data_IF_133432058430
#
_entry.id   IF_133432058430
#
_cell.length_a   1.000
_cell.length_b   1.000
_cell.length_c   1.000
_cell.angle_alpha   90.00
_cell.angle_beta   90.00
_cell.angle_gamma   90.00
#
_symmetry.space_group_name_H-M   'P 1'
#
loop_
_entity.id
_entity.type
_entity.pdbx_description
1 polymer ?
#
# COMPACT_ATOMS: atom_id res chain seq x y z
N UNK A 1 -8.22 -40.96 12.29
CA UNK A 1 -7.90 -39.80 12.03
C UNK A 1 -6.47 -39.12 12.64
N UNK A 2 -5.37 -39.18 11.97
CA UNK A 2 -3.98 -39.01 12.22
C UNK A 2 -4.61 -37.20 13.16
N UNK A 3 -4.01 -37.50 14.57
CA UNK A 3 -3.82 -36.06 15.48
C UNK A 3 -2.92 -35.35 15.18
N UNK A 4 -2.21 -35.45 13.98
CA UNK A 4 -1.11 -34.46 13.38
C UNK A 4 -1.34 -34.07 12.53
N UNK A 5 -2.15 -34.36 11.87
CA UNK A 5 -2.24 -33.50 10.32
C UNK A 5 -3.01 -31.60 10.38
N UNK A 6 -2.01 -30.93 11.04
CA UNK A 6 -2.33 -29.22 10.97
C UNK A 6 -2.55 -29.05 9.77
N UNK A 7 -3.51 -28.64 9.36
CA UNK A 7 -4.26 -27.67 8.06
C UNK A 7 -5.11 -28.06 7.09
N UNK A 8 -5.41 -27.01 6.86
CA UNK A 8 -7.13 -27.23 5.49
C UNK A 8 -6.66 -28.43 4.60
N UNK A 9 -8.43 -28.66 4.32
CA UNK A 9 -8.04 -29.75 3.42
C UNK A 9 -8.02 -29.47 2.21
N UNK A 10 -7.23 -30.57 1.69
CA UNK A 10 -6.76 -30.27 0.09
C UNK A 10 -8.01 -30.56 -1.00
N UNK A 11 -8.51 -29.64 -1.29
CA UNK A 11 -10.01 -30.01 -2.17
C UNK A 11 -9.00 -30.24 -3.57
N UNK A 12 -9.11 -31.78 -4.46
CA UNK A 12 -8.65 -31.59 -5.53
C UNK A 12 -10.02 -31.70 -6.92
N UNK A 13 -9.68 -30.10 -7.44
CA UNK A 13 -10.24 -29.96 -8.42
C UNK A 13 -10.14 -30.38 -9.55
N UNK A 14 -11.11 -31.29 -10.12
CA UNK A 14 -11.58 -32.02 -11.53
C UNK A 14 -11.79 -31.23 -12.41
N UNK A 15 -10.88 -31.08 -13.52
CA UNK A 15 -11.35 -30.25 -15.08
C UNK A 15 -10.73 -31.07 -15.94
N UNK A 16 -11.71 -31.09 -17.00
CA UNK A 16 -11.78 -31.96 -18.48
C UNK A 16 -9.86 -31.79 -18.77
N UNK A 17 -9.31 -30.39 -19.03
CA UNK A 17 -8.19 -31.49 -19.28
C UNK A 17 -7.15 -30.24 -18.30
N UNK A 18 -6.97 -31.18 -17.10
CA UNK A 18 -5.70 -30.46 -15.95
C UNK A 18 -4.37 -30.07 -16.87
N UNK A 19 -4.23 -30.94 -17.35
CA UNK A 19 -2.60 -30.11 -18.00
C UNK A 19 -2.50 -29.15 -18.02
N UNK A 20 -3.48 -28.60 -19.58
CA UNK A 20 -3.90 -27.41 -20.05
C UNK A 20 -4.10 -26.34 -19.40
N UNK A 21 -4.65 -26.80 -18.27
CA UNK A 21 -5.17 -25.70 -16.96
C UNK A 21 -4.11 -25.27 -16.49
N UNK A 22 -3.82 -26.02 -16.49
CA UNK A 22 -1.99 -26.21 -15.08
C UNK A 22 -1.20 -25.42 -15.67
N UNK A 23 -0.93 -25.16 -16.85
CA UNK A 23 0.33 -24.94 -18.06
C UNK A 23 -0.78 -23.12 -18.10
N UNK A 24 -1.73 -23.13 -18.06
CA UNK A 24 -2.12 -21.54 -18.60
C UNK A 24 -2.00 -20.93 -17.25
N UNK A 25 -2.34 -21.28 -15.69
CA UNK A 25 -2.24 -21.04 -14.58
C UNK A 25 -0.58 -20.37 -14.70
N UNK A 26 0.39 -20.98 -14.80
CA UNK A 26 1.73 -21.28 -14.91
C UNK A 26 2.02 -20.03 -15.50
N UNK A 27 1.59 -20.15 -16.73
CA UNK A 27 2.16 -18.82 -18.20
C UNK A 27 1.84 -17.34 -17.06
N UNK A 28 0.13 -17.79 -16.75
CA UNK A 28 0.50 -16.10 -16.62
C UNK A 28 0.39 -15.87 -15.33
N UNK A 29 0.91 -16.48 -14.10
CA UNK A 29 1.70 -16.32 -13.05
C UNK A 29 2.65 -15.78 -13.36
N UNK A 30 3.82 -16.63 -14.43
CA UNK A 30 5.14 -16.30 -14.32
C UNK A 30 5.15 -14.59 -15.30
N UNK A 31 4.13 -14.57 -15.71
CA UNK A 31 4.19 -13.49 -17.13
C UNK A 31 3.83 -12.11 -15.67
N UNK A 32 2.68 -12.40 -15.24
CA UNK A 32 2.74 -11.15 -14.01
C UNK A 32 3.76 -11.08 -13.20
N UNK A 33 4.48 -12.12 -12.53
CA UNK A 33 5.75 -12.06 -11.70
C UNK A 33 6.74 -10.95 -12.59
N UNK A 34 6.97 -11.32 -13.96
CA UNK A 34 7.94 -10.75 -14.54
C UNK A 34 7.37 -8.93 -14.66
N UNK A 35 6.23 -8.99 -14.93
CA UNK A 35 5.84 -7.46 -14.67
C UNK A 35 6.10 -6.94 -13.70
N UNK A 36 5.42 -7.49 -12.23
CA UNK A 36 5.67 -7.08 -11.10
C UNK A 36 7.57 -6.52 -10.81
N UNK A 37 8.19 -7.48 -11.25
CA UNK A 37 9.84 -7.09 -11.02
C UNK A 37 9.80 -5.86 -12.27
N UNK A 38 9.95 -5.92 -12.95
CA UNK A 38 9.78 -4.85 -13.71
C UNK A 38 9.10 -2.96 -13.16
N UNK A 39 8.14 -3.02 -12.82
CA UNK A 39 7.52 -2.16 -12.43
C UNK A 39 7.93 -1.76 -10.86
N UNK A 40 8.11 -2.91 -10.31
CA UNK A 40 8.73 -2.54 -8.63
C UNK A 40 10.57 -1.77 -9.12
N UNK A 41 11.12 -2.63 -10.23
CA UNK A 41 12.23 -2.17 -10.59
C UNK A 41 12.45 -0.77 -11.34
N UNK A 42 11.01 -0.31 -11.79
CA UNK A 42 10.90 1.17 -12.26
C UNK A 42 11.04 2.16 -11.19
N UNK A 43 10.03 1.72 -10.25
CA UNK A 43 9.85 2.29 -8.96
C UNK A 43 11.28 2.34 -8.23
N UNK A 44 11.72 1.76 -7.43
CA UNK A 44 13.16 1.61 -6.60
C UNK A 44 13.78 2.76 -7.87
N UNK A 45 14.52 2.72 -8.89
CA UNK A 45 15.06 3.15 -9.74
C UNK A 45 14.77 4.73 -10.15
N UNK A 46 13.82 4.95 -9.71
CA UNK A 46 13.31 6.34 -9.91
C UNK A 46 13.45 6.94 -8.56
N UNK A 47 13.58 6.28 -7.19
CA UNK A 47 14.38 6.86 -6.43
C UNK A 47 15.50 7.21 -6.02
N UNK A 48 15.91 6.37 -6.53
CA UNK A 48 17.38 6.60 -7.12
C UNK A 48 17.65 7.72 -7.78
N UNK A 49 17.35 7.83 -8.34
CA UNK A 49 17.48 8.92 -9.86
C UNK A 49 16.95 10.43 -9.48
N UNK A 50 16.14 10.28 -8.59
CA UNK A 50 15.57 11.65 -7.33
C UNK A 50 16.39 12.26 -6.56
N UNK A 51 16.67 10.59 -5.84
CA UNK A 51 18.05 11.34 -4.47
C UNK A 51 19.28 11.65 -5.24
N UNK A 52 19.46 11.01 -6.30
CA UNK A 52 20.78 11.39 -6.72
C UNK A 52 20.92 12.97 -7.96
N UNK A 53 19.62 13.23 -8.22
CA UNK A 53 19.35 14.65 -8.79
C UNK A 53 19.38 16.00 -7.61
N UNK A 54 18.82 15.70 -6.60
CA UNK A 54 18.33 15.97 -5.40
C UNK A 54 19.86 16.46 -4.77
N UNK A 55 20.36 15.56 -4.53
CA UNK A 55 21.96 15.74 -4.01
C UNK A 55 23.08 16.37 -4.41
N UNK A 56 23.16 16.34 -6.09
CA UNK A 56 23.32 17.45 -6.92
C UNK A 56 22.92 18.70 -6.70
N UNK A 57 21.70 19.34 -5.95
CA UNK A 57 20.77 20.03 -6.66
C UNK A 57 20.98 20.97 -7.54
N UNK A 58 20.74 19.65 -8.46
CA UNK A 58 20.09 19.73 -10.16
C UNK A 58 18.42 20.08 -10.45
N UNK A 59 18.01 22.07 -10.28
CA UNK A 59 16.93 22.49 -9.95
C UNK A 59 16.33 22.66 -11.53
N UNK A 60 17.12 22.31 -12.28
CA UNK A 60 16.87 22.07 -13.43
C UNK A 60 16.33 20.94 -13.93
N UNK A 61 16.43 19.63 -12.95
CA UNK A 61 15.91 18.37 -13.30
C UNK A 61 14.47 18.10 -12.39
N UNK A 62 14.67 19.33 -11.42
CA UNK A 62 13.08 18.67 -10.51
C UNK A 62 11.58 18.57 -11.45
N UNK A 63 11.52 19.67 -13.15
CA UNK A 63 10.09 19.04 -13.44
C UNK A 63 10.42 18.16 -13.83
N UNK A 64 11.45 17.24 -14.12
CA UNK A 64 11.15 15.79 -14.87
C UNK A 64 11.36 14.69 -13.76
N UNK A 65 11.56 15.36 -12.59
CA UNK A 65 11.34 14.28 -11.14
C UNK A 65 10.00 14.10 -10.80
N UNK A 66 8.88 15.62 -11.13
CA UNK A 66 7.48 15.59 -11.38
C UNK A 66 6.78 14.86 -11.88
N UNK A 67 7.53 15.20 -13.25
CA UNK A 67 6.80 14.53 -14.38
C UNK A 67 7.19 12.59 -13.84
N UNK A 68 8.23 12.04 -13.64
CA UNK A 68 8.19 11.06 -13.19
C UNK A 68 7.23 10.48 -12.14
N UNK A 69 7.59 10.85 -11.25
CA UNK A 69 6.42 10.78 -9.76
C UNK A 69 5.03 10.53 -10.43
N UNK A 70 4.96 11.69 -11.32
CA UNK A 70 3.69 11.88 -11.68
C UNK A 70 2.97 10.62 -12.72
N UNK A 71 4.03 9.83 -13.88
CA UNK A 71 4.08 8.79 -13.93
C UNK A 71 3.78 7.53 -13.58
N UNK A 72 4.80 7.41 -12.37
CA UNK A 72 4.58 6.62 -11.69
C UNK A 72 2.70 5.83 -10.71
N UNK A 73 2.13 7.24 -9.95
CA UNK A 73 1.08 7.33 -9.68
C UNK A 73 -0.38 7.10 -10.56
N UNK A 74 0.45 7.23 -11.46
CA UNK A 74 -0.82 7.28 -12.95
C UNK A 74 -0.25 5.76 -13.38
N UNK A 75 0.22 5.43 -13.21
CA UNK A 75 0.94 3.96 -13.92
C UNK A 75 -0.08 2.91 -12.89
N UNK A 76 0.06 2.96 -11.45
CA UNK A 76 -0.61 2.48 -10.29
C UNK A 76 -1.98 2.27 -10.76
N UNK A 77 -2.85 3.52 -10.97
CA UNK A 77 -3.98 3.72 -11.86
C UNK A 77 -4.41 2.70 -12.73
N UNK A 78 -3.77 3.13 -13.69
CA UNK A 78 -3.67 2.28 -15.19
C UNK A 78 -3.43 0.74 -14.70
N UNK A 79 -2.74 0.64 -14.15
CA UNK A 79 -2.17 -1.12 -13.65
C UNK A 79 -3.70 -1.71 -13.50
N UNK A 80 -4.31 -1.14 -12.27
CA UNK A 80 -5.61 -1.22 -11.61
C UNK A 80 -6.89 -1.52 -12.46
N UNK A 81 -7.23 -0.89 -13.49
CA UNK A 81 -7.38 -0.65 -14.87
C UNK A 81 -7.29 -1.72 -15.81
N UNK A 82 -5.76 -2.09 -16.06
CA UNK A 82 -5.76 -3.00 -17.00
C UNK A 82 -5.93 -4.16 -16.42
N UNK A 83 -6.05 -4.68 -14.89
CA UNK A 83 -6.40 -6.03 -14.17
C UNK A 83 -7.96 -6.86 -14.74
N UNK A 84 -8.57 -5.47 -14.95
CA UNK A 84 -9.79 -6.04 -15.69
C UNK A 84 -9.57 -6.91 -16.90
N UNK A 85 -8.60 -6.91 -17.25
CA UNK A 85 -8.08 -7.90 -18.52
C UNK A 85 -7.51 -8.55 -18.31
N UNK A 86 -7.07 -9.34 -19.61
CA UNK A 86 -6.26 -10.16 -19.50
C UNK A 86 -4.91 -10.15 -20.13
N UNK A 87 -4.78 -8.57 -20.35
CA UNK A 87 -3.36 -8.46 -21.06
C UNK A 87 -1.86 -8.95 -20.68
N UNK A 88 -1.72 -9.33 -19.31
CA UNK A 88 -0.96 -10.16 -18.56
C UNK A 88 -0.26 -11.28 -18.95
N UNK A 89 -1.27 -11.62 -20.25
CA UNK A 89 -0.73 -12.99 -20.96
C UNK A 89 0.39 -12.53 -22.13
N UNK A 90 0.62 -11.74 -22.19
CA UNK A 90 1.54 -10.97 -23.11
C UNK A 90 2.46 -9.82 -22.30
N UNK A 91 3.30 -10.24 -21.90
CA UNK A 91 4.63 -9.63 -21.36
C UNK A 91 4.80 -7.87 -21.85
N UNK A 92 4.96 -8.30 -23.63
CA UNK A 92 5.45 -7.12 -24.45
C UNK A 92 4.03 -5.66 -24.36
N UNK A 93 3.07 -6.69 -24.97
CA UNK A 93 1.73 -5.74 -25.28
C UNK A 93 1.22 -5.28 -23.77
N UNK A 94 1.31 -6.32 -22.19
CA UNK A 94 1.09 -5.41 -21.19
C UNK A 94 1.97 -3.96 -21.06
N UNK A 95 3.15 -4.05 -21.00
CA UNK A 95 4.36 -2.82 -21.17
C UNK A 95 3.58 -1.89 -21.48
N UNK A 96 3.89 -2.35 -23.46
CA UNK A 96 3.38 -1.32 -24.48
C UNK A 96 2.26 -0.60 -23.59
N UNK A 97 0.91 -1.23 -23.76
CA UNK A 97 -0.26 -0.33 -23.66
C UNK A 97 0.11 0.57 -22.30
N UNK A 98 0.24 -0.05 -20.91
CA UNK A 98 0.66 0.10 -19.76
C UNK A 98 1.28 1.58 -19.84
N UNK A 99 2.30 1.60 -20.57
CA UNK A 99 3.16 2.81 -20.23
C UNK A 99 2.72 3.83 -21.31
N UNK A 100 2.20 3.43 -22.35
CA UNK A 100 1.83 4.30 -23.52
C UNK A 100 0.75 5.08 -23.01
N UNK A 101 -0.69 4.41 -22.45
CA UNK A 101 -1.34 4.95 -21.76
C UNK A 101 -0.86 5.90 -20.20
N UNK A 102 -0.08 5.64 -19.83
CA UNK A 102 0.10 6.14 -18.81
C UNK A 102 0.90 7.74 -19.34
N UNK A 103 1.58 7.37 -20.10
CA UNK A 103 2.62 8.84 -20.90
C UNK A 103 1.25 9.58 -21.33
N UNK A 104 0.36 9.13 -21.93
CA UNK A 104 -0.79 10.38 -22.96
C UNK A 104 -1.64 10.92 -21.60
N UNK A 105 -1.94 10.23 -20.45
CA UNK A 105 -2.93 10.77 -19.80
C UNK A 105 -1.83 11.63 -18.80
N UNK A 106 -0.22 11.20 -18.68
CA UNK A 106 0.41 12.24 -17.48
C UNK A 106 0.40 13.30 -18.53
N UNK A 107 1.10 13.44 -20.02
CA UNK A 107 0.82 14.30 -20.68
C UNK A 107 -0.14 15.54 -20.91
N UNK A 108 -1.11 14.77 -21.02
CA UNK A 108 -2.48 15.72 -20.86
C UNK A 108 -3.29 16.13 -19.90
N UNK A 109 -2.78 15.72 -18.31
CA UNK A 109 -3.37 16.43 -17.80
C UNK A 109 -1.93 17.38 -16.97
N UNK A 110 -0.62 17.06 -16.78
CA UNK A 110 0.21 18.18 -16.57
C UNK A 110 -0.32 19.20 -17.23
N UNK A 111 -0.92 19.55 -18.31
CA UNK A 111 -1.24 20.79 -19.04
C UNK A 111 -2.39 21.39 -18.39
N UNK A 112 -2.66 20.50 -17.41
CA UNK A 112 -4.49 20.93 -16.81
C UNK A 112 -3.84 21.87 -15.56
N UNK A 113 -4.99 23.02 -14.85
CA UNK A 113 -4.56 23.33 -13.77
C UNK A 113 -5.41 22.46 -12.46
N UNK A 114 -5.19 20.89 -12.89
CA UNK A 114 -5.70 19.77 -12.14
C UNK A 114 -4.59 19.05 -11.07
N UNK A 115 -4.91 18.83 -9.99
CA UNK A 115 -3.34 18.37 -8.77
C UNK A 115 -3.82 17.13 -9.54
N UNK A 116 -2.71 16.34 -10.23
CA UNK A 116 -2.85 15.01 -10.49
C UNK A 116 -2.80 13.69 -9.62
N UNK A 117 -1.64 14.51 -8.43
CA UNK A 117 -1.89 13.16 -7.30
C UNK A 117 -3.05 12.80 -6.64
N UNK A 118 -3.36 14.25 -6.51
CA UNK A 118 -5.00 14.10 -5.44
C UNK A 118 -5.83 13.19 -6.67
N UNK A 119 -6.41 13.98 -7.67
CA UNK A 119 -7.38 13.05 -8.44
C UNK A 119 -6.52 11.57 -8.94
N UNK A 120 -6.02 10.95 -9.12
CA UNK A 120 -5.16 9.85 -9.32
C UNK A 120 -4.98 9.01 -7.55
N UNK A 121 -5.18 9.70 -7.04
CA UNK A 121 -5.09 8.84 -5.29
C UNK A 121 -6.39 8.47 -5.20
N UNK A 122 -7.30 9.62 -5.57
CA UNK A 122 -9.10 9.43 -5.17
C UNK A 122 -9.37 8.34 -6.42
N UNK A 123 -8.72 8.40 -7.35
CA UNK A 123 -9.08 7.22 -8.76
C UNK A 123 -9.19 5.53 -8.15
N UNK A 124 -7.58 5.69 -7.74
CA UNK A 124 -7.01 4.77 -7.34
C UNK A 124 -7.30 3.89 -5.70
N UNK A 125 -7.64 4.74 -5.12
CA UNK A 125 -8.60 4.39 -3.86
C UNK A 125 -10.10 3.81 -4.36
N UNK A 126 -10.62 4.40 -4.95
CA UNK A 126 -12.03 4.06 -5.02
C UNK A 126 -12.10 2.73 -6.35
N UNK A 127 -11.20 2.67 -7.29
CA UNK A 127 -11.04 1.13 -8.09
C UNK A 127 -10.37 -0.04 -6.98
N UNK A 128 -9.75 0.61 -5.54
CA UNK A 128 -9.13 -0.71 -5.26
C UNK A 128 -10.44 -1.23 -4.32
N UNK A 129 -11.06 0.08 -3.71
CA UNK A 129 -12.36 -0.44 -2.80
C UNK A 129 -13.43 -0.65 -3.43
N UNK A 130 -13.57 -1.20 -5.12
CA UNK A 130 -14.54 -1.54 -5.79
C UNK A 130 -14.11 -3.00 -5.83
N UNK A 131 -12.78 -3.12 -6.15
CA UNK A 131 -12.26 -4.40 -6.14
C UNK A 131 -12.39 -5.41 -5.11
N UNK A 132 -12.30 -4.89 -4.32
CA UNK A 132 -12.32 -5.81 -2.91
C UNK A 132 -13.73 -5.85 -2.91
N UNK A 133 -14.43 -5.44 -3.04
CA UNK A 133 -16.19 -5.40 -2.55
C UNK A 133 -16.68 -6.46 -3.87
N UNK A 134 -16.49 -5.48 -5.10
CA UNK A 134 -17.35 -6.33 -6.24
C UNK A 134 -16.53 -7.27 -7.38
N UNK A 135 -14.87 -7.10 -7.92
CA UNK A 135 -14.49 -7.82 -8.40
C UNK A 135 -13.08 -8.17 -8.18
N UNK A 136 -12.53 -8.92 -7.03
CA UNK A 136 -10.85 -9.00 -6.38
C UNK A 136 -10.49 -9.39 -7.76
N UNK A 137 -10.48 -9.82 -8.71
CA UNK A 137 -9.74 -10.27 -10.03
C UNK A 137 -8.92 -8.95 -10.47
N UNK A 138 -9.73 -7.53 -10.20
CA UNK A 138 -9.32 -6.87 -10.64
C UNK A 138 -7.75 -6.49 -10.05
N UNK A 139 -7.58 -6.51 -8.84
CA UNK A 139 -6.56 -6.36 -7.73
C UNK A 139 -5.12 -7.72 -7.86
N UNK A 140 -5.58 -8.44 -8.15
CA UNK A 140 -4.98 -9.82 -8.48
C UNK A 140 -4.13 -9.80 -9.65
N UNK A 141 -4.96 -9.22 -11.00
CA UNK A 141 -4.21 -9.15 -12.16
C UNK A 141 -3.29 -7.88 -12.41
N UNK A 142 -3.61 -7.14 -11.48
CA UNK A 142 -2.74 -5.65 -11.33
C UNK A 142 -1.06 -6.03 -11.29
N UNK A 143 -0.07 -5.50 -11.22
CA UNK A 143 1.38 -5.54 -10.85
C UNK A 143 1.42 -5.36 -9.25
N UNK A 144 0.35 -4.42 -9.09
CA UNK A 144 0.68 -3.74 -7.58
C UNK A 144 -0.17 -4.61 -6.25
N UNK A 145 -1.58 -5.53 -7.00
CA UNK A 145 -2.15 -6.49 -6.51
C UNK A 145 -2.03 -7.59 -6.38
N UNK A 146 -1.30 -8.41 -7.39
CA UNK A 146 -0.35 -9.31 -7.52
C UNK A 146 0.17 -10.26 -6.54
N UNK A 147 -0.38 -11.31 -5.97
CA UNK A 147 0.42 -12.24 -4.69
C UNK A 147 1.00 -12.88 -5.26
N UNK A 148 2.55 -13.08 -4.92
CA UNK A 148 3.05 -14.60 -5.70
C UNK A 148 3.55 -15.57 -4.73
N UNK A 149 2.54 -16.65 -5.05
CA UNK A 149 2.31 -17.54 -3.89
C UNK A 149 3.42 -18.99 -4.79
N UNK A 150 4.30 -18.27 -5.79
CA UNK A 150 5.12 -19.67 -6.29
C UNK A 150 6.40 -19.01 -5.60
N UNK A 151 6.81 -18.15 -4.57
CA UNK A 151 7.81 -17.79 -3.87
C UNK A 151 7.60 -18.58 -2.43
N UNK A 152 6.58 -19.17 -2.05
CA UNK A 152 6.47 -19.97 -0.47
C UNK A 152 5.88 -18.66 0.46
N UNK A 153 5.73 -17.29 -0.12
CA UNK A 153 5.34 -16.17 0.85
C UNK A 153 3.94 -16.40 1.09
N UNK A 154 3.88 -16.31 2.24
CA UNK A 154 2.10 -16.39 2.62
C UNK A 154 1.27 -15.89 1.99
N UNK A 155 -0.03 -16.65 1.55
CA UNK A 155 -0.89 -15.99 0.80
C UNK A 155 -2.10 -15.52 1.90
N UNK A 156 -2.02 -13.97 2.54
CA UNK A 156 -3.08 -13.48 3.27
C UNK A 156 -4.07 -12.93 2.28
N UNK A 157 -4.38 -12.68 0.84
CA UNK A 157 -5.31 -11.94 -0.03
C UNK A 157 -4.57 -11.32 -0.37
N UNK A 158 -4.99 -9.72 0.19
CA UNK A 158 -4.22 -8.89 -0.45
C UNK A 158 -2.61 -8.28 0.00
N UNK A 159 -2.00 -7.81 -0.83
CA UNK A 159 -0.46 -7.61 -0.62
C UNK A 159 0.15 -6.57 0.27
N UNK A 160 0.78 -6.35 0.69
CA UNK A 160 1.61 -5.02 1.39
C UNK A 160 1.77 -4.22 0.50
N UNK A 161 2.28 -3.99 -0.96
CA UNK A 161 2.11 -3.08 -1.96
C UNK A 161 0.82 -2.36 -2.21
N UNK A 162 -0.17 -3.35 -2.13
CA UNK A 162 -2.08 -2.76 -2.57
C UNK A 162 -2.30 -2.03 -0.65
N UNK A 163 -2.00 -2.61 -0.24
CA UNK A 163 -2.26 -2.29 1.10
C UNK A 163 -1.76 -0.81 1.36
N UNK A 164 -0.34 -0.69 0.98
CA UNK A 164 -0.08 0.02 1.32
C UNK A 164 -0.56 1.43 0.53
N UNK A 165 -0.78 1.04 -1.10
CA UNK A 165 -0.97 1.86 -1.49
C UNK A 165 -2.19 2.65 -1.34
N UNK A 166 -3.35 1.53 -1.09
CA UNK A 166 -4.64 1.82 -0.57
C UNK A 166 -4.62 2.60 0.42
N UNK A 167 -3.85 2.62 1.77
CA UNK A 167 -3.96 3.53 2.67
C UNK A 167 -3.07 5.48 2.65
N UNK A 168 -1.80 5.06 1.96
CA UNK A 168 -2.29 6.08 1.01
C UNK A 168 -2.83 6.97 0.36
N UNK A 169 -3.31 6.42 -0.58
CA UNK A 169 -4.04 6.98 -1.47
C UNK A 169 -5.55 7.17 -0.74
N UNK A 170 -6.09 6.73 -0.04
CA UNK A 170 -7.21 7.13 0.88
C UNK A 170 -6.91 8.84 2.05
N UNK A 171 -5.71 8.85 1.86
CA UNK A 171 -5.22 10.16 3.28
C UNK A 171 -5.24 10.85 1.92
N UNK A 172 -4.55 11.02 0.98
CA UNK A 172 -4.68 12.02 0.07
C UNK A 172 -5.97 12.48 -0.42
N UNK A 173 -6.35 11.22 -0.99
CA UNK A 173 -8.14 11.62 -1.55
C UNK A 173 -8.90 11.95 -0.45
N UNK A 174 -8.94 11.64 0.95
CA UNK A 174 -9.54 12.84 1.61
C UNK A 174 -8.67 14.23 1.76
N UNK A 175 -8.08 14.66 1.90
CA UNK A 175 -7.52 15.53 2.02
C UNK A 175 -7.64 16.57 0.39
N UNK A 176 -7.54 15.44 -0.60
CA UNK A 176 -8.10 16.54 -1.85
C UNK A 176 -9.68 16.63 -1.88
N UNK A 177 -10.25 15.85 -1.28
CA UNK A 177 -11.78 15.94 -1.75
C UNK A 177 -12.56 17.09 -0.84
N UNK A 178 -11.95 17.16 0.37
CA UNK A 178 -12.59 18.20 1.58
C UNK A 178 -12.28 19.69 1.59
N UNK A 179 -11.24 19.91 0.56
CA UNK A 179 -11.60 21.20 -0.03
C UNK A 179 -12.88 21.34 -1.24
N UNK A 180 -13.73 20.81 -1.33
CA UNK A 180 -15.00 20.60 -1.70
C UNK A 180 -16.64 20.59 -0.87
N UNK A 181 -15.96 20.23 0.50
CA UNK A 181 -16.85 19.82 1.64
C UNK A 181 -16.86 21.35 2.45
N UNK A 182 -18.22 22.55 2.15
CA UNK A 182 -17.96 23.37 2.73
C UNK A 182 -18.70 23.65 4.63
N UNK A 183 -19.51 22.26 4.81
CA UNK A 183 -19.28 22.06 6.15
C UNK A 183 -18.97 21.31 6.70
N UNK A 184 -18.33 21.60 7.78
CA UNK A 184 -17.41 21.40 8.63
C UNK A 184 -17.74 19.84 9.26
N UNK A 185 -19.55 20.13 9.61
CA UNK A 185 -19.81 18.61 10.33
C UNK A 185 -19.89 17.46 9.58
N UNK A 186 -20.25 17.79 8.22
CA UNK A 186 -20.17 17.13 6.89
C UNK A 186 -18.97 16.18 6.59
N UNK A 187 -17.92 17.17 6.65
CA UNK A 187 -16.56 16.77 6.29
C UNK A 187 -15.86 15.87 7.21
N UNK A 188 -16.11 16.23 8.81
CA UNK A 188 -15.98 15.22 9.53
C UNK A 188 -16.30 14.06 10.09
N UNK A 189 -17.83 13.90 9.09
CA UNK A 189 -18.49 12.47 9.44
C UNK A 189 -18.08 11.74 7.94
N UNK A 190 -17.56 12.69 6.99
CA UNK A 190 -16.99 11.81 5.42
C UNK A 190 -15.86 11.39 5.96
N UNK A 191 -14.50 12.20 6.95
CA UNK A 191 -13.50 11.66 7.56
C UNK A 191 -13.82 10.47 8.05
N UNK A 192 -14.81 10.26 9.01
CA UNK A 192 -15.33 8.69 9.68
C UNK A 192 -15.12 8.23 8.97
N UNK A 193 -16.21 8.16 8.19
CA UNK A 193 -16.60 7.13 6.94
C UNK A 193 -15.50 6.50 5.92
N UNK A 194 -14.24 7.50 5.64
CA UNK A 194 -13.49 7.08 4.96
C UNK A 194 -12.98 5.98 5.91
N UNK A 195 -11.74 6.65 6.60
CA UNK A 195 -11.12 5.92 7.44
C UNK A 195 -11.70 4.84 7.99
N UNK A 196 -12.73 4.21 8.71
CA UNK A 196 -13.58 3.23 8.55
C UNK A 196 -13.86 2.18 7.34
N UNK A 197 -14.15 3.02 6.52
CA UNK A 197 -14.12 1.83 5.36
C UNK A 197 -12.98 0.86 5.04
N UNK A 198 -11.29 1.80 5.43
CA UNK A 198 -10.64 0.94 5.65
C UNK A 198 -10.24 0.06 6.26
N UNK A 199 -10.66 0.01 7.69
CA UNK A 199 -10.96 -0.67 8.58
C UNK A 199 -11.72 -1.87 7.80
N UNK A 200 -12.47 -1.63 7.34
CA UNK A 200 -13.78 -2.71 6.76
C UNK A 200 -13.31 -3.95 5.75
N UNK A 201 -12.51 -2.85 4.91
CA UNK A 201 -11.98 -3.39 3.49
C UNK A 201 -10.46 -4.22 3.99
N UNK A 202 -9.71 -3.65 4.82
CA UNK A 202 -8.61 -4.76 5.23
C UNK A 202 -9.01 -5.43 6.64
N UNK A 203 -9.77 -5.69 6.78
CA UNK A 203 -10.37 -6.92 7.62
C UNK A 203 -9.92 -8.32 6.99
N UNK A 204 -10.11 -8.94 8.01
CA UNK A 204 -9.85 -10.76 7.64
C UNK A 204 -10.91 -11.05 6.82
N UNK A 205 -11.95 -10.65 7.11
CA UNK A 205 -13.33 -11.63 5.92
C UNK A 205 -12.97 -11.14 5.01
N UNK A 206 -12.43 -9.62 3.92
CA UNK A 206 -11.85 -9.72 2.48
C UNK A 206 -10.25 -9.99 2.33
N UNK A 207 -9.93 -10.94 3.30
CA UNK A 207 -8.25 -11.00 2.73
C UNK A 207 -7.44 -10.31 2.86
N UNK A 208 -7.53 -9.63 4.01
CA UNK A 208 -6.29 -8.48 4.47
C UNK A 208 -5.13 -9.37 5.48
N UNK A 209 -4.10 -9.29 5.46
CA UNK A 209 -3.17 -9.21 6.61
C UNK A 209 -3.75 -8.52 7.84
N UNK A 210 -2.67 -9.22 9.09
CA UNK A 210 -2.98 -9.23 10.03
C UNK A 210 -2.63 -7.61 10.20
N UNK A 211 -1.33 -7.21 9.86
CA UNK A 211 -0.44 -6.30 9.65
C UNK A 211 -1.24 -4.98 8.69
N UNK A 212 -1.89 -5.14 7.82
CA UNK A 212 -3.08 -4.40 7.07
C UNK A 212 -4.02 -4.18 7.78
N UNK A 213 -4.62 -5.03 8.79
CA UNK A 213 -5.56 -4.13 9.36
C UNK A 213 -5.47 -3.65 10.34
N UNK A 214 -4.53 -3.76 11.22
CA UNK A 214 -3.71 -2.91 12.72
C UNK A 214 -2.96 -1.39 11.92
N UNK A 215 -2.60 -1.98 10.92
CA UNK A 215 -2.30 -0.41 10.41
C UNK A 215 -3.54 0.30 9.97
N UNK A 216 -4.29 -0.27 9.41
CA UNK A 216 -5.55 0.81 9.32
C UNK A 216 -6.23 1.52 10.38
N UNK A 217 -6.28 0.38 11.74
CA UNK A 217 -6.73 1.09 12.69
C UNK A 217 -5.58 2.16 13.49
N UNK A 218 -4.87 1.89 13.55
CA UNK A 218 -4.13 3.43 13.48
C UNK A 218 -4.12 4.01 12.97
N UNK A 219 -4.43 3.90 11.80
CA UNK A 219 -4.80 5.44 11.05
C UNK A 219 -5.89 6.07 10.57
N UNK A 220 -6.82 5.00 11.40
CA UNK A 220 -8.38 5.38 11.83
C UNK A 220 -8.07 6.06 13.04
N UNK A 221 -7.62 5.93 14.16
CA UNK A 221 -7.15 6.55 15.46
C UNK A 221 -6.52 7.94 14.84
N UNK A 222 -5.39 7.72 14.48
CA UNK A 222 -4.23 9.34 13.96
C UNK A 222 -5.63 10.11 13.39
N UNK A 223 -6.68 9.76 12.90
CA UNK A 223 -7.37 11.00 11.87
C UNK A 223 -8.52 11.38 13.22
N UNK A 224 -9.32 10.22 13.74
CA UNK A 224 -10.39 10.53 14.65
C UNK A 224 -9.21 11.64 15.68
N UNK A 225 -8.21 11.41 16.02
CA UNK A 225 -7.64 12.17 17.36
C UNK A 225 -7.10 13.24 16.82
N UNK A 226 -6.39 13.53 15.62
CA UNK A 226 -5.53 14.91 15.52
C UNK A 226 -6.84 15.57 14.60
N UNK A 227 -7.61 15.30 13.38
CA UNK A 227 -8.86 15.83 12.75
C UNK A 227 -9.96 15.90 13.10
N UNK A 228 -10.59 15.02 13.48
CA UNK A 228 -11.59 14.92 13.93
C UNK A 228 -12.19 15.91 15.63
N UNK A 229 -11.37 15.11 16.71
CA UNK A 229 -10.89 16.29 18.01
C UNK A 229 -10.61 16.86 18.24
N UNK A 230 -10.26 17.24 16.87
CA UNK A 230 -8.75 18.24 17.09
C UNK A 230 -8.01 18.99 18.14
N UNK A 231 -7.07 17.37 18.83
CA UNK A 231 -6.31 17.10 19.49
C UNK A 231 -5.02 17.48 18.66
N UNK A 232 -4.05 17.80 19.89
CA UNK A 232 -2.75 17.62 19.28
C UNK A 232 -1.55 16.36 19.97
N UNK A 233 -0.98 16.15 19.54
CA UNK A 233 -0.30 14.81 19.63
C UNK A 233 0.26 15.16 21.52
N UNK A 234 -0.31 14.57 22.30
CA UNK A 234 0.61 14.13 23.43
C UNK A 234 0.38 12.58 24.03
N UNK A 235 1.79 13.01 24.97
CA UNK A 235 1.49 11.20 25.73
C UNK A 235 0.20 10.52 25.90
N UNK A 236 -0.36 11.12 27.18
CA UNK A 236 -2.03 10.67 27.09
C UNK A 236 -2.81 10.33 26.30
N UNK A 237 -3.01 11.26 25.10
CA UNK A 237 -3.48 10.77 23.82
C UNK A 237 -3.17 9.66 23.29
N UNK A 238 -2.00 9.18 23.12
CA UNK A 238 -1.00 8.28 23.09
C UNK A 238 -1.66 6.84 23.59
N UNK A 239 -1.60 6.92 24.09
CA UNK A 239 -1.98 5.74 25.42
C UNK A 239 -3.44 5.31 25.26
N UNK A 240 -4.10 6.26 25.30
CA UNK A 240 -5.47 6.62 24.71
C UNK A 240 -5.75 5.85 23.28
N UNK A 241 -5.55 6.17 22.89
CA UNK A 241 -5.32 5.56 20.91
C UNK A 241 -4.81 4.15 21.38
N UNK A 242 -3.71 3.78 21.71
CA UNK A 242 -3.07 2.49 22.15
C UNK A 242 -4.11 1.47 22.99
N UNK A 243 -4.82 2.14 23.61
CA UNK A 243 -6.34 1.34 24.71
C UNK A 243 -7.68 1.44 23.75
N UNK A 244 -7.49 2.26 22.81
CA UNK A 244 -9.05 2.24 21.80
C UNK A 244 -8.46 1.10 20.90
N UNK A 245 -7.07 0.79 20.24
CA UNK A 245 -6.84 0.08 19.23
C UNK A 245 -6.91 -1.10 19.64
N UNK A 246 -6.39 -1.46 20.83
CA UNK A 246 -6.67 -2.92 21.44
C UNK A 246 -7.91 -3.42 21.94
N UNK A 247 -8.72 -2.55 21.99
CA UNK A 247 -10.28 -2.92 21.83
C UNK A 247 -11.25 -3.25 20.63
N UNK A 248 -10.43 -2.62 19.54
CA UNK A 248 -10.87 -2.48 18.42
C UNK A 248 -10.47 -4.07 17.98
N UNK A 249 -9.09 -4.42 18.27
CA UNK A 249 -8.30 -5.39 17.76
C UNK A 249 -8.97 -6.91 18.32
N UNK A 250 -9.16 -6.30 19.99
CA UNK A 250 -9.93 -7.73 20.63
C UNK A 250 -11.19 -7.76 20.39
N UNK A 251 -12.25 -6.95 20.21
CA UNK A 251 -13.73 -7.49 19.27
C UNK A 251 -12.92 -8.07 18.42
N UNK A 252 -12.58 -7.30 17.22
CA UNK A 252 -12.26 -8.11 15.83
C UNK A 252 -11.69 -10.04 16.26
N UNK A 253 -10.97 -9.97 16.92
CA UNK A 253 -10.87 -11.52 17.25
C UNK A 253 -11.65 -12.49 17.77
N UNK A 254 -12.57 -11.30 18.50
CA UNK A 254 -13.27 -12.50 19.35
C UNK A 254 -14.58 -12.59 18.28
N UNK A 255 -14.81 -11.95 17.62
CA UNK A 255 -16.23 -12.07 15.90
C UNK A 255 -15.19 -13.12 15.49
N UNK A 256 -13.91 -12.87 15.02
CA UNK A 256 -13.43 -14.12 14.18
C UNK A 256 -13.58 -15.54 14.83
N UNK A 257 -13.23 -15.37 16.28
CA UNK A 257 -13.03 -16.74 17.15
C UNK A 257 -14.78 -17.44 16.86
N UNK A 258 -15.75 -16.75 16.70
CA UNK A 258 -17.13 -17.68 16.48
C UNK A 258 -17.29 -17.58 15.04
N UNK A 259 -16.25 -17.08 14.15
CA UNK A 259 -16.75 -17.50 12.34
C UNK A 259 -16.06 -18.76 12.43
N UNK A 260 -16.71 -19.30 11.44
CA UNK A 260 -16.86 -20.85 10.65
C UNK A 260 -15.27 -21.16 10.04
N UNK A 261 -14.77 -20.18 9.47
CA UNK A 261 -13.34 -19.83 8.93
C UNK A 261 -12.42 -18.96 9.83
N UNK A 262 -11.82 -20.10 11.03
CA UNK A 262 -11.05 -19.27 11.83
C UNK A 262 -9.74 -18.54 11.19
N UNK A 263 -9.43 -17.20 11.31
CA UNK A 263 -8.50 -16.65 10.40
C UNK A 263 -6.90 -17.17 10.60
N UNK A 264 -5.81 -16.45 10.51
CA UNK A 264 -4.44 -17.07 10.78
C UNK A 264 -4.33 -16.52 12.04
N UNK A 265 -4.77 -15.10 12.70
CA UNK A 265 -4.60 -14.52 14.05
C UNK A 265 -5.30 -16.04 15.17
N UNK A 266 -6.08 -16.41 14.70
CA UNK A 266 -6.73 -17.28 15.99
C UNK A 266 -5.99 -18.47 15.82
N UNK A 267 -5.89 -18.84 14.59
CA UNK A 267 -4.87 -20.27 14.65
C UNK A 267 -3.49 -20.24 15.13
N UNK A 268 -2.59 -19.11 15.43
CA UNK A 268 -1.71 -18.67 15.99
C UNK A 268 -2.16 -18.98 17.53
N UNK A 269 -3.02 -17.92 18.19
CA UNK A 269 -3.33 -18.09 19.59
C UNK A 269 -3.72 -19.40 19.51
N UNK A 270 -4.26 -20.54 18.92
CA UNK A 270 -4.03 -21.20 19.22
C UNK A 270 -2.99 -22.15 19.52
N UNK A 271 -1.84 -21.96 18.64
CA UNK A 271 -0.46 -22.79 18.35
C UNK A 271 0.13 -22.15 19.74
N UNK A 272 -0.01 -20.82 20.23
CA UNK A 272 0.55 -20.40 21.39
C UNK A 272 -0.25 -20.86 22.90
N UNK A 273 -1.28 -21.33 22.55
CA UNK A 273 -1.85 -21.84 23.86
C UNK A 273 -1.53 -22.97 23.71
N UNK A 274 -0.99 -24.05 22.61
CA UNK A 274 -0.59 -25.41 22.63
C UNK A 274 0.56 -25.49 22.62
N UNK A 275 1.56 -25.04 22.11
CA UNK A 275 2.80 -24.43 22.09
C UNK A 275 3.70 -24.10 22.92
N UNK A 276 2.99 -22.91 24.18
CA UNK A 276 3.43 -22.27 24.77
C UNK A 276 4.20 -20.87 24.24
N UNK A 277 4.69 -20.13 25.16
CA UNK A 277 5.43 -18.49 24.70
C UNK A 277 6.47 -18.68 23.84
N UNK A 278 7.45 -20.32 23.60
CA UNK A 278 8.33 -20.16 22.58
C UNK A 278 7.49 -20.11 21.43
N UNK A 279 6.48 -20.54 20.90
CA UNK A 279 6.09 -20.46 19.67
C UNK A 279 5.80 -18.59 18.87
N UNK A 280 5.49 -17.89 20.14
CA UNK A 280 5.37 -16.38 20.04
C UNK A 280 6.53 -15.84 19.88
N UNK A 281 7.59 -16.16 20.41
CA UNK A 281 8.77 -15.40 20.28
C UNK A 281 9.48 -16.29 19.03
N UNK A 282 9.43 -17.42 18.59
CA UNK A 282 10.16 -17.77 17.57
C UNK A 282 9.25 -17.11 16.16
N UNK A 283 7.98 -16.76 16.34
CA UNK A 283 7.16 -16.47 15.12
C UNK A 283 7.46 -14.98 14.67
N UNK A 284 8.04 -14.32 16.22
CA UNK A 284 8.18 -12.85 16.01
C UNK A 284 9.82 -12.66 15.40
N UNK A 285 10.78 -13.60 15.80
CA UNK A 285 12.04 -13.72 15.23
C UNK A 285 12.44 -13.81 13.62
N UNK A 286 11.18 -14.36 13.51
CA UNK A 286 11.18 -15.22 12.24
C UNK A 286 10.71 -13.86 11.30
N UNK A 287 9.72 -12.94 11.63
CA UNK A 287 9.10 -12.19 11.32
C UNK A 287 10.00 -10.79 11.25
N UNK A 288 10.99 -10.36 12.51
CA UNK A 288 12.10 -9.53 12.76
C UNK A 288 13.19 -10.04 11.25
N UNK A 289 13.40 -11.25 11.75
CA UNK A 289 14.33 -12.03 10.49
C UNK A 289 13.90 -11.13 8.66
N UNK A 290 13.02 -11.76 8.45
CA UNK A 290 12.76 -11.59 7.15
C UNK A 290 12.81 -10.05 6.51
N UNK A 291 11.78 -9.27 7.68
CA UNK A 291 11.86 -8.06 8.01
C UNK A 291 13.19 -7.24 7.48
N UNK A 292 14.10 -7.44 8.47
CA UNK A 292 15.66 -6.92 8.27
C UNK A 292 16.50 -7.81 6.85
N UNK A 293 16.42 -8.67 6.65
CA UNK A 293 16.71 -9.67 5.39
C UNK A 293 16.36 -8.41 4.11
N UNK A 294 14.67 -8.37 4.20
CA UNK A 294 14.35 -7.65 2.77
C UNK A 294 15.13 -5.85 2.76
N UNK A 295 15.18 -5.54 4.28
CA UNK A 295 15.53 -4.20 4.17
C UNK A 295 16.97 -3.69 3.80
N UNK A 296 17.52 -4.60 3.94
CA UNK A 296 19.02 -4.65 3.49
C UNK A 296 19.34 -5.10 2.11
N UNK A 297 19.29 -5.93 1.83
CA UNK A 297 19.17 -7.16 0.40
C UNK A 297 18.72 -5.83 -0.95
N UNK A 298 19.38 -5.48 -1.68
CA UNK A 298 18.82 -4.47 -2.90
C UNK A 298 17.79 -5.40 -3.81
N UNK A 299 17.29 -4.96 -4.49
CA UNK A 299 17.16 -3.56 -4.59
C UNK A 299 16.38 -2.60 -3.44
N UNK A 300 15.85 -3.07 -2.19
CA UNK A 300 14.75 -2.88 -1.57
C UNK A 300 15.72 -1.59 -0.10
N UNK A 301 16.95 -1.83 0.09
CA UNK A 301 17.44 -1.17 1.16
C UNK A 301 18.27 0.17 0.23
N UNK A 302 18.86 0.10 -0.92
CA UNK A 302 19.10 1.51 -1.73
C UNK A 302 17.80 2.28 -2.06
N UNK A 303 16.86 1.69 -2.13
CA UNK A 303 15.55 2.72 -2.79
C UNK A 303 15.33 3.33 -1.55
N UNK A 304 15.10 2.71 0.24
CA UNK A 304 15.19 3.34 1.55
C UNK A 304 15.65 3.95 1.81
N UNK A 305 17.40 4.07 1.94
CA UNK A 305 18.36 4.88 1.84
C UNK A 305 17.89 6.53 1.04
N UNK A 306 17.87 6.17 -0.32
CA UNK A 306 17.32 6.43 -1.49
C UNK A 306 16.10 7.81 -0.76
N UNK A 307 14.64 7.09 -0.16
CA UNK A 307 13.80 7.86 0.01
C UNK A 307 14.13 8.13 1.06
N UNK A 308 15.10 7.98 2.38
CA UNK A 308 15.09 9.02 3.35
C UNK A 308 16.23 10.01 3.37
N UNK A 309 17.03 10.08 2.27
CA UNK A 309 17.58 10.79 1.54
C UNK A 309 17.01 12.09 0.98
N UNK A 310 16.02 12.18 0.38
CA UNK A 310 15.32 12.53 -0.68
C UNK A 310 14.64 13.51 0.49
N UNK A 311 13.55 12.49 1.34
CA UNK A 311 12.67 13.57 2.05
C UNK A 311 13.73 14.47 3.41
N UNK A 312 14.42 14.06 3.86
CA UNK A 312 15.87 14.51 4.43
C UNK A 312 16.02 15.78 3.82
N UNK A 313 16.32 16.12 2.57
CA UNK A 313 16.87 17.24 1.76
C UNK A 313 15.84 18.17 1.61
N UNK A 314 14.72 17.37 0.62
CA UNK A 314 13.54 18.22 0.21
C UNK A 314 12.80 19.09 2.18
N UNK A 315 13.12 17.98 2.99
CA UNK A 315 12.49 19.01 4.07
C UNK A 315 13.02 20.05 4.71
N UNK A 316 14.82 20.29 3.71
CA UNK A 316 15.45 21.57 4.38
C UNK A 316 15.38 22.42 3.44
N UNK A 317 14.43 22.22 2.29
CA UNK A 317 13.89 23.69 1.47
C UNK A 317 12.99 23.78 2.00
N UNK A 318 13.32 25.60 2.07
CA UNK A 318 12.06 26.79 2.50
C UNK A 318 10.87 26.74 1.64
N UNK A 319 10.72 26.10 1.01
CA UNK A 319 9.28 25.89 0.21
C UNK A 319 8.21 24.94 0.13
N UNK A 320 8.67 24.40 1.34
CA UNK A 320 7.90 23.00 1.60
C UNK A 320 7.19 23.25 2.69
N UNK A 321 5.84 23.27 2.58
CA UNK A 321 4.74 23.21 3.53
C UNK A 321 4.45 21.94 4.20
N UNK A 322 4.93 21.80 5.35
CA UNK A 322 4.55 20.93 6.56
C UNK A 322 2.80 20.98 6.74
N UNK A 323 2.33 20.12 6.18
CA UNK A 323 1.17 20.03 5.93
C UNK A 323 0.63 18.76 6.97
N UNK A 324 -0.82 18.40 7.69
CA UNK A 324 -0.78 17.39 8.67
C UNK A 324 -0.53 16.38 8.14
N UNK A 325 -1.38 16.46 6.32
CA UNK A 325 -1.13 15.08 6.06
C UNK A 325 0.15 14.45 5.67
N UNK A 326 1.25 15.65 5.54
CA UNK A 326 2.70 14.80 5.39
C UNK A 326 2.75 13.63 6.80
N UNK A 327 2.84 14.67 8.09
CA UNK A 327 2.49 13.99 8.75
C UNK A 327 2.33 12.66 9.31
N UNK A 328 1.08 12.25 8.76
CA UNK A 328 0.51 11.14 8.74
C UNK A 328 0.92 10.17 8.09
N UNK A 329 0.97 10.52 6.97
CA UNK A 329 1.45 9.73 5.75
C UNK A 329 3.08 8.99 6.02
N UNK A 330 3.91 9.88 6.91
CA UNK A 330 5.22 9.68 7.20
C UNK A 330 4.71 8.64 8.28
N UNK A 331 3.80 8.94 9.32
CA UNK A 331 3.80 7.82 10.64
C UNK A 331 3.09 6.54 9.86
N UNK A 332 2.32 6.22 8.98
CA UNK A 332 1.59 5.21 8.65
C UNK A 332 2.49 4.38 7.73
N UNK A 333 3.70 5.51 7.09
CA UNK A 333 4.85 4.60 6.17
C UNK A 333 5.34 4.13 7.08
N UNK A 334 6.02 4.39 8.55
CA UNK A 334 6.86 3.66 9.71
C UNK A 334 6.12 2.52 10.21
N UNK A 335 4.76 3.11 10.27
CA UNK A 335 4.03 1.98 11.32
C UNK A 335 3.39 0.54 10.09
N UNK A 336 3.43 0.35 8.85
CA UNK A 336 3.11 -0.34 7.88
C UNK A 336 4.48 -0.70 7.69
N UNK A 337 5.73 -0.19 7.83
CA UNK A 337 6.93 -1.19 7.83
C UNK A 337 7.22 -2.13 8.81
N UNK A 338 6.92 -1.67 10.31
CA UNK A 338 7.20 -2.50 11.22
C UNK A 338 6.09 -3.77 11.35
N UNK A 339 4.80 -3.42 11.13
CA UNK A 339 3.65 -4.03 11.15
C UNK A 339 3.51 -5.42 10.20
N UNK A 340 4.20 -5.33 8.93
CA UNK A 340 3.94 -6.03 8.37
C UNK A 340 5.35 -6.64 7.97
N UNK A 341 4.80 -8.34 7.03
CA UNK A 341 6.30 -9.19 7.02
C UNK A 341 7.09 -8.95 5.99
N UNK A 342 6.50 -8.12 4.73
CA UNK A 342 7.35 -7.26 3.89
C UNK A 342 6.59 -5.70 4.09
N UNK A 343 6.82 -5.27 4.94
CA UNK A 343 6.73 -3.82 5.42
C UNK A 343 7.37 -2.76 4.70
N UNK A 344 8.47 -3.01 4.01
CA UNK A 344 9.38 -2.52 3.07
C UNK A 344 8.80 -1.89 1.64
N UNK A 345 8.09 -2.82 1.20
CA UNK A 345 7.27 -2.62 0.24
C UNK A 345 6.12 -1.94 0.09
N UNK A 346 5.39 -1.97 1.13
CA UNK A 346 4.78 -1.19 1.38
C UNK A 346 5.14 0.56 1.79
N UNK A 347 6.14 1.12 2.76
CA UNK A 347 7.04 1.78 2.89
C UNK A 347 7.59 2.31 1.56
N UNK A 348 7.80 1.45 0.89
CA UNK A 348 8.28 2.04 -0.45
C UNK A 348 7.42 3.43 -1.18
N UNK A 349 6.54 2.47 -1.68
CA UNK A 349 5.26 2.62 -2.41
C UNK A 349 4.31 4.08 -1.32
N UNK A 350 3.98 4.02 -0.13
CA UNK A 350 3.65 5.19 0.86
C UNK A 350 4.42 6.54 1.10
N UNK A 351 5.93 6.14 0.75
CA UNK A 351 6.91 7.56 0.67
C UNK A 351 7.21 7.71 -0.38
N UNK A 352 7.06 6.87 -1.66
CA UNK A 352 7.09 7.62 -2.87
C UNK A 352 5.68 8.75 -3.14
N UNK A 353 4.72 8.51 -2.98
CA UNK A 353 3.22 9.07 -2.65
C UNK A 353 3.69 10.55 -1.66
N UNK A 354 4.36 10.29 -1.06
CA UNK A 354 5.15 11.36 0.11
C UNK A 354 5.79 12.24 -0.84
N UNK A 355 6.60 12.08 -1.58
CA UNK A 355 7.85 12.70 -1.85
C UNK A 355 7.45 13.22 -3.31
N UNK A 356 6.17 12.37 -3.97
CA UNK A 356 6.05 13.20 -5.46
C UNK A 356 4.67 14.34 -4.39
N UNK A 357 4.07 14.29 -3.37
CA UNK A 357 3.45 15.29 -3.20
C UNK A 357 4.23 16.49 -2.88
N UNK A 358 5.77 16.19 -2.20
CA UNK A 358 6.29 17.41 -1.82
C UNK A 358 6.94 18.18 -3.03
N UNK A 359 7.11 17.47 -4.29
CA UNK A 359 7.03 18.26 -5.20
C UNK A 359 6.52 18.47 -6.02
N UNK A 360 5.35 18.61 -5.83
CA UNK A 360 4.28 19.32 -6.44
C UNK A 360 3.85 20.24 -5.66
N UNK A 361 3.87 20.41 -4.08
CA UNK A 361 3.52 21.63 -3.05
C UNK A 361 4.82 22.48 -3.06
N UNK A 362 5.66 22.12 -3.51
CA UNK A 362 7.29 23.21 -3.48
C UNK A 362 6.69 23.88 -4.87
N UNK A 363 6.88 24.88 -4.46
CA UNK A 363 7.18 25.74 -6.15
C UNK A 363 8.78 25.83 -5.65
N UNK A 364 8.99 24.36 -6.89
CA UNK A 364 10.08 23.87 -6.66
C UNK A 364 10.33 23.95 -8.15
N UNK A 365 9.58 24.29 -8.95
CA UNK A 365 9.42 25.03 -10.78
C UNK A 365 10.54 26.34 -10.62
N UNK A 366 11.20 26.16 -11.56
CA UNK A 366 11.36 27.73 -12.36
C UNK A 366 10.02 27.52 -13.13
N UNK A 367 9.96 29.23 -13.11
CA UNK A 367 8.75 29.73 -14.02
C UNK A 367 8.20 28.90 -15.37
N UNK A 368 7.45 28.19 -15.77
CA UNK A 368 7.00 27.62 -16.97
C UNK A 368 7.36 28.84 -17.94
N UNK A 369 8.31 28.71 -18.55
CA UNK A 369 8.76 29.95 -19.67
C UNK A 369 8.06 29.49 -21.39
#
# INVERSE_FOLDING_TARGET
>A
KSPLAIGNRIEIAQRQNNLFHARSIFKKTINMMIIVYIFHGIVCLLQIYSAYYIYKNKKDKFNNIDLYNNLIIINIFISLLMGISSLHINIALYLLINLLTTYIITMFIMDRAINPIGLFSTLTYIIIIFGIFFKPEILYNSYIGFNNLFYGFRYYGLNNGIMGVLLVSSIISYFFIRELIPNRFVDKVVCFCYFMMNIVVLSANYGANTGGFLTAIVLFLIMVYLYILDKSFNISGIFTLIFIGFLIFATNMYFDYFSNEKSHAINFLIRIKTLGLSEFVNMFKIKIEELIKLTIVPPFGIAIVSQIYSLKRLSEMKNISFKMETNIILAIGIIAFILNDTGVIAFIYIIHYLISLWFQQGELHPPRS
#
